data_IF_758626352131
#
_entry.id   IF_758626352131
#
_cell.length_a   1.000
_cell.length_b   1.000
_cell.length_c   1.000
_cell.angle_alpha   90.00
_cell.angle_beta   90.00
_cell.angle_gamma   90.00
#
_symmetry.space_group_name_H-M   'P 1'
#
loop_
_entity.id
_entity.type
_entity.pdbx_description
1 polymer ?
#
# COMPACT_ATOMS: atom_id res chain seq x y z
N UNK A 1 1.15 -17.87 6.11
CA UNK A 1 0.72 -16.84 6.88
C UNK A 1 -0.63 -16.57 6.46
N UNK A 2 -1.64 -16.12 7.84
CA UNK A 2 -2.63 -15.36 7.30
C UNK A 2 -2.20 -13.59 6.88
N UNK A 3 -2.81 -13.13 6.15
CA UNK A 3 -2.51 -11.63 5.88
C UNK A 3 -4.06 -10.97 5.27
N UNK A 4 -3.99 -9.94 5.79
CA UNK A 4 -5.08 -9.13 5.79
C UNK A 4 -4.87 -7.88 4.89
N UNK A 5 -5.50 -7.54 3.62
CA UNK A 5 -4.92 -6.63 2.64
C UNK A 5 -6.10 -5.88 2.32
N UNK A 6 -5.65 -4.47 2.94
CA UNK A 6 -6.30 -2.89 2.58
C UNK A 6 -5.96 -2.82 1.05
N UNK A 7 -7.13 -2.70 0.07
CA UNK A 7 -6.77 -2.47 -1.19
C UNK A 7 -6.78 -3.56 -2.61
N UNK A 8 -7.24 -4.64 -1.94
CA UNK A 8 -6.89 -5.89 -2.77
C UNK A 8 -7.73 -5.81 -4.13
N UNK A 9 -9.02 -4.77 -4.57
CA UNK A 9 -9.17 -4.32 -5.87
C UNK A 9 -8.30 -3.86 -6.60
N UNK A 10 -7.65 -2.51 -5.79
CA UNK A 10 -6.72 -2.11 -6.70
C UNK A 10 -5.71 -2.43 -7.00
N UNK A 11 -5.00 -2.06 -8.53
CA UNK A 11 -4.17 -2.43 -9.60
C UNK A 11 -2.85 -3.42 -8.84
N UNK A 12 -2.59 -2.37 -7.61
CA UNK A 12 -1.23 -3.67 -7.39
C UNK A 12 -1.68 -4.16 -5.82
N UNK A 13 -2.56 -3.60 -5.53
CA UNK A 13 -3.30 -4.85 -4.56
C UNK A 13 -3.43 -5.93 -4.81
N UNK A 14 -4.22 -6.50 -6.04
CA UNK A 14 -4.61 -7.08 -6.87
C UNK A 14 -3.82 -8.34 -6.80
N UNK A 15 -2.12 -7.85 -7.65
CA UNK A 15 -1.01 -8.68 -8.06
C UNK A 15 -0.80 -9.28 -6.95
N UNK A 16 -0.78 -8.54 -5.44
CA UNK A 16 -0.30 -8.68 -4.63
C UNK A 16 -0.83 -10.25 -4.08
N UNK A 17 -2.01 -9.84 -3.88
CA UNK A 17 -3.33 -10.61 -3.43
C UNK A 17 -3.26 -11.98 -4.35
N UNK A 18 -2.99 -12.30 -5.43
CA UNK A 18 -2.87 -13.20 -6.40
C UNK A 18 -1.18 -13.92 -6.10
N UNK A 19 -0.48 -13.50 -6.10
CA UNK A 19 1.18 -13.68 -5.55
C UNK A 19 1.04 -14.42 -4.70
N UNK A 20 0.45 -13.53 -3.34
CA UNK A 20 -0.29 -14.39 -2.52
C UNK A 20 -0.56 -15.35 -1.56
N UNK A 21 -1.87 -15.52 -2.60
CA UNK A 21 -2.43 -16.77 -2.46
C UNK A 21 -2.24 -18.02 -3.72
N UNK A 22 -1.14 -17.28 -4.43
CA UNK A 22 -0.83 -18.42 -5.25
C UNK A 22 0.37 -19.06 -4.47
N UNK A 23 1.16 -18.70 -3.72
CA UNK A 23 2.53 -19.16 -2.52
C UNK A 23 1.81 -19.54 -0.93
N UNK A 24 0.85 -20.38 -1.65
CA UNK A 24 -0.01 -21.10 -0.08
C UNK A 24 -0.36 -19.63 1.13
N UNK A 25 -0.51 -18.66 0.79
CA UNK A 25 -0.72 -17.91 2.25
C UNK A 25 -2.45 -17.65 1.95
N UNK A 26 -2.83 -17.65 3.47
CA UNK A 26 -4.67 -17.39 3.52
C UNK A 26 -4.39 -15.94 3.79
N UNK A 27 -5.11 -15.07 2.49
CA UNK A 27 -5.92 -14.20 1.70
C UNK A 27 -7.11 -13.86 2.31
N UNK A 28 -7.20 -12.20 3.01
CA UNK A 28 -8.31 -11.53 3.26
C UNK A 28 -8.26 -10.53 2.93
N UNK A 29 -9.36 -9.59 2.15
CA UNK A 29 -9.42 -8.27 1.73
C UNK A 29 -10.73 -7.42 2.34
N UNK A 30 -11.16 -6.26 2.76
CA UNK A 30 -12.29 -5.81 2.89
C UNK A 30 -12.21 -5.13 1.74
N UNK A 31 -13.39 -4.95 1.16
CA UNK A 31 -13.91 -4.20 -0.35
C UNK A 31 -14.98 -4.02 0.23
N UNK A 32 -15.06 -2.72 -0.35
CA UNK A 32 -16.21 -1.53 -0.23
C UNK A 32 -17.75 -2.27 -1.12
N UNK A 33 -17.19 -2.84 -2.00
CA UNK A 33 -18.21 -3.83 -2.87
C UNK A 33 -17.70 -5.28 -3.50
N UNK A 34 -18.19 -6.44 -3.75
CA UNK A 34 -17.68 -7.37 -3.25
C UNK A 34 -18.37 -7.94 -4.90
N UNK A 35 -18.98 -7.50 -5.53
CA UNK A 35 -19.14 -7.21 -6.84
C UNK A 35 -17.68 -7.63 -7.98
N UNK A 36 -16.83 -6.80 -6.94
CA UNK A 36 -15.39 -6.01 -7.75
C UNK A 36 -14.17 -7.00 -7.16
N UNK A 37 -14.49 -8.24 -6.42
CA UNK A 37 -13.66 -9.58 -6.09
C UNK A 37 -13.72 -10.40 -7.24
N UNK A 38 -12.39 -10.39 -7.70
CA UNK A 38 -12.31 -11.75 -8.92
C UNK A 38 -11.58 -12.31 -9.08
N UNK A 39 -10.62 -12.85 -7.27
CA UNK A 39 -9.93 -13.83 -7.24
C UNK A 39 -10.52 -14.78 -6.48
N UNK A 40 -10.39 -16.36 -6.77
CA UNK A 40 -11.32 -16.96 -6.01
C UNK A 40 -10.32 -17.31 -4.85
N UNK A 41 -9.37 -17.77 -4.88
CA UNK A 41 -8.38 -18.15 -3.55
C UNK A 41 -8.21 -16.23 -2.62
N UNK A 42 -9.37 -15.63 -2.44
CA UNK A 42 -9.30 -14.58 -1.29
C UNK A 42 -10.23 -14.54 -0.96
N UNK A 43 -10.21 -14.79 0.55
CA UNK A 43 -11.68 -14.25 1.64
C UNK A 43 -12.05 -12.83 1.27
N UNK A 44 -12.70 -12.34 0.35
CA UNK A 44 -13.07 -11.04 0.30
C UNK A 44 -14.59 -10.62 1.42
N UNK A 45 -14.01 -9.31 2.61
CA UNK A 45 -15.44 -9.06 3.44
C UNK A 45 -15.53 -8.40 2.88
N UNK A 46 -17.19 -7.59 3.07
CA UNK A 46 -17.98 -6.08 2.36
C UNK A 46 -17.85 -5.79 4.00
N UNK A 47 -17.14 -4.57 3.85
CA UNK A 47 -17.51 -3.41 4.78
C UNK A 47 -16.91 -2.01 4.24
N UNK A 48 -16.02 -1.09 5.31
CA UNK A 48 -15.67 0.09 5.68
C UNK A 48 -14.43 -0.57 6.21
N UNK A 49 -13.04 0.31 6.20
CA UNK A 49 -11.90 0.59 6.45
C UNK A 49 -11.69 1.81 7.37
N UNK A 50 -12.89 2.15 7.91
CA UNK A 50 -13.12 2.86 9.19
C UNK A 50 -13.96 2.46 10.30
N UNK A 51 -14.39 1.02 9.62
CA UNK A 51 -14.72 -0.13 10.64
C UNK A 51 -14.13 -1.15 11.63
N UNK A 52 -14.40 0.03 13.04
CA UNK A 52 -13.17 -0.80 13.89
C UNK A 52 -13.65 -1.73 14.26
N UNK A 53 -15.57 -2.23 14.15
CA UNK A 53 -15.65 -3.87 14.72
C UNK A 53 -15.25 -4.57 13.65
N UNK A 54 -15.76 -4.77 12.68
CA UNK A 54 -14.85 -5.35 11.29
C UNK A 54 -13.48 -5.11 11.40
N UNK A 55 -12.69 -4.89 11.55
CA UNK A 55 -11.05 -4.77 11.89
C UNK A 55 -10.67 -5.91 13.10
N UNK A 56 -11.69 -5.67 14.21
CA UNK A 56 -11.17 -6.20 15.00
C UNK A 56 -11.23 -7.68 14.82
N UNK A 57 -12.55 -8.17 14.30
CA UNK A 57 -13.15 -9.47 14.07
C UNK A 57 -12.41 -10.06 12.87
N UNK A 58 -11.75 -9.76 12.20
CA UNK A 58 -10.71 -9.62 10.72
C UNK A 58 -9.44 -10.11 11.33
N UNK A 59 -8.76 -9.51 12.22
CA UNK A 59 -7.40 -9.19 12.73
C UNK A 59 -7.30 -10.70 13.61
N UNK A 60 -7.92 -11.35 13.93
CA UNK A 60 -8.34 -12.77 15.31
C UNK A 60 -7.32 -13.61 13.97
N UNK A 61 -5.97 -13.97 14.37
CA UNK A 61 -4.88 -14.88 13.91
C UNK A 61 -4.67 -14.24 12.54
N UNK A 62 -4.78 -13.09 12.71
CA UNK A 62 -3.84 -12.20 11.62
C UNK A 62 -2.19 -11.99 11.67
N UNK A 63 -1.34 -12.77 10.57
CA UNK A 63 0.32 -12.38 11.18
C UNK A 63 0.65 -11.15 10.56
N UNK A 64 0.07 -10.87 9.42
CA UNK A 64 0.60 -9.60 8.80
C UNK A 64 -0.75 -8.86 7.55
N UNK A 65 -0.18 -7.21 7.91
CA UNK A 65 -1.11 -6.65 7.49
C UNK A 65 -0.50 -5.59 5.89
N UNK A 66 -1.09 -5.35 5.05
CA UNK A 66 -0.49 -5.00 3.65
C UNK A 66 -1.65 -4.10 3.59
N UNK A 67 -1.29 -2.60 3.26
CA UNK A 67 -1.91 -1.51 2.87
C UNK A 67 -1.94 -1.15 1.68
N UNK A 68 -2.78 -1.06 0.47
CA UNK A 68 -1.82 -0.99 -0.90
C UNK A 68 -3.45 -0.06 -1.20
N UNK A 69 -3.75 0.74 -0.66
CA UNK A 69 -4.67 1.89 -0.85
C UNK A 69 -4.05 3.00 -1.94
N UNK A 70 -4.80 3.36 -2.68
CA UNK A 70 -4.49 5.11 -3.57
C UNK A 70 -6.18 6.06 -3.18
N UNK A 71 -5.82 7.04 -3.15
CA UNK A 71 -7.15 8.38 -3.50
C UNK A 71 -7.39 7.77 -5.31
N UNK A 72 -8.49 7.61 -5.25
CA UNK A 72 -9.47 6.98 -6.68
C UNK A 72 -9.60 8.62 -7.30
N UNK A 73 -9.01 8.81 -8.57
CA UNK A 73 -9.69 9.34 -9.57
C UNK A 73 -10.39 8.48 -10.87
N UNK A 74 -11.18 9.86 -11.34
CA UNK A 74 -12.00 8.84 -12.89
C UNK A 74 -10.96 8.18 -13.43
N UNK A 75 -10.00 8.44 -14.09
CA UNK A 75 -9.12 8.48 -14.55
C UNK A 75 -7.51 8.10 -14.13
N UNK A 76 -6.62 7.79 -15.26
CA UNK A 76 -5.18 7.91 -14.64
C UNK A 76 -4.20 9.53 -14.96
N UNK A 77 -5.52 10.37 -15.60
CA UNK A 77 -5.27 11.62 -16.05
C UNK A 77 -4.97 12.25 -14.59
N UNK A 78 -3.38 12.94 -14.56
CA UNK A 78 -3.14 13.50 -13.94
C UNK A 78 -4.54 14.58 -12.86
N UNK A 79 -4.67 15.14 -13.79
CA UNK A 79 -6.04 16.17 -13.54
C UNK A 79 -7.36 15.54 -13.40
N UNK A 80 -7.61 14.24 -13.71
CA UNK A 80 -9.05 13.49 -13.56
C UNK A 80 -9.50 13.47 -11.60
N UNK A 81 -11.06 13.95 -11.99
CA UNK A 81 -11.52 14.01 -10.86
C UNK A 81 -11.59 13.18 -9.84
N UNK A 82 -11.20 13.53 -8.90
CA UNK A 82 -10.98 12.57 -7.43
C UNK A 82 -12.72 12.30 -7.16
N UNK A 83 -12.87 10.95 -6.76
CA UNK A 83 -14.11 10.04 -6.01
C UNK A 83 -14.03 8.95 -4.97
N UNK A 84 -12.74 9.54 -4.35
CA UNK A 84 -12.85 9.06 -3.22
C UNK A 84 -12.48 10.34 -1.62
N UNK A 85 -12.53 9.69 -0.66
CA UNK A 85 -12.27 10.42 0.65
C UNK A 85 -10.34 11.40 0.15
N UNK A 86 -10.04 13.08 0.91
CA UNK A 86 -8.70 13.08 0.45
C UNK A 86 -7.97 12.35 1.48
N UNK A 87 -8.29 11.63 2.63
CA UNK A 87 -8.03 11.42 4.18
C UNK A 87 -8.29 10.01 4.02
N UNK A 88 -8.39 8.98 2.65
CA UNK A 88 -8.64 7.52 2.74
C UNK A 88 -7.59 6.98 3.12
N UNK A 89 -6.56 7.18 2.75
CA UNK A 89 -5.23 6.01 3.07
C UNK A 89 -4.92 6.25 4.73
N UNK A 90 -4.58 7.39 5.20
CA UNK A 90 -4.08 7.80 6.64
C UNK A 90 -5.35 7.87 7.66
N UNK A 91 -6.49 8.27 7.13
CA UNK A 91 -7.47 7.80 8.22
C UNK A 91 -7.75 6.20 8.23
N UNK A 92 -7.44 5.38 7.30
CA UNK A 92 -7.65 3.84 7.37
C UNK A 92 -6.33 3.35 8.09
N UNK A 93 -5.02 4.02 7.95
CA UNK A 93 -4.06 3.42 9.42
C UNK A 93 -4.02 3.71 10.23
N UNK A 94 -4.85 5.30 10.88
CA UNK A 94 -5.00 5.38 11.70
C UNK A 94 -6.51 4.67 12.27
N UNK A 95 -7.04 3.75 12.03
CA UNK A 95 -8.14 3.04 12.86
C UNK A 95 -7.36 1.72 12.59
N UNK A 96 -6.66 0.72 11.71
CA UNK A 96 -6.22 -0.37 11.62
C UNK A 96 -4.78 -0.65 12.82
N UNK A 97 -4.06 0.85 12.95
CA UNK A 97 -2.84 0.88 13.53
C UNK A 97 -3.17 0.24 15.44
N UNK A 98 -4.32 0.88 16.04
CA UNK A 98 -4.37 0.51 17.70
C UNK A 98 -5.10 -1.02 17.34
N UNK A 99 -6.19 -1.09 16.26
CA UNK A 99 -6.39 -2.82 16.45
C UNK A 99 -5.25 -3.76 16.03
N UNK A 100 -4.43 -3.64 15.11
CA UNK A 100 -3.13 -4.31 14.82
C UNK A 100 -2.23 -4.92 16.56
N UNK A 101 -2.43 -3.40 17.10
CA UNK A 101 -1.15 -3.34 18.09
C UNK A 101 -2.23 -4.00 19.72
N UNK A 102 -3.57 -4.21 19.50
CA UNK A 102 -4.55 -4.73 20.46
C UNK A 102 -4.30 -6.00 20.40
N UNK A 103 -4.10 -7.02 18.87
CA UNK A 103 -4.39 -8.18 18.29
C UNK A 103 -3.11 -8.40 18.58
N UNK A 104 -1.76 -8.01 18.70
CA UNK A 104 -0.45 -8.07 19.05
C UNK A 104 0.27 -8.84 17.49
N UNK A 105 -0.59 -7.99 16.49
CA UNK A 105 -0.21 -8.38 14.80
C UNK A 105 0.88 -7.27 14.57
N UNK A 106 2.20 -7.37 14.72
CA UNK A 106 3.18 -6.24 13.77
C UNK A 106 3.50 -5.99 12.84
N UNK A 107 3.92 -6.57 12.18
CA UNK A 107 4.09 -6.50 10.50
C UNK A 107 3.08 -6.22 9.95
N UNK A 108 3.52 -5.17 9.34
CA UNK A 108 3.18 -3.79 8.63
C UNK A 108 3.51 -3.64 7.36
N UNK A 109 3.15 -3.90 5.90
CA UNK A 109 3.82 -3.07 4.71
C UNK A 109 2.77 -2.15 4.48
N UNK A 110 3.13 -1.23 4.20
CA UNK A 110 2.49 0.22 3.19
C UNK A 110 2.62 0.26 2.00
N UNK A 111 2.02 0.44 1.78
CA UNK A 111 2.74 1.27 0.10
C UNK A 111 2.52 2.32 -0.15
N UNK A 112 3.63 3.71 -0.66
CA UNK A 112 3.39 4.73 -0.71
C UNK A 112 3.48 5.67 -1.89
N UNK A 113 4.86 6.19 -2.30
CA UNK A 113 5.42 6.56 -3.64
C UNK A 113 6.46 7.28 -3.66
N UNK A 114 7.28 6.97 -4.12
CA UNK A 114 8.69 8.32 -4.30
C UNK A 114 8.25 9.59 -4.52
N UNK A 115 8.79 9.90 -3.75
CA UNK A 115 8.90 11.76 -3.71
C UNK A 115 8.07 11.98 -2.81
N UNK A 116 7.20 11.31 -1.76
CA UNK A 116 6.35 11.31 -0.26
C UNK A 116 7.27 11.99 1.00
N UNK A 117 6.70 12.48 1.50
CA UNK A 117 7.30 13.31 2.69
C UNK A 117 8.60 13.60 2.66
N UNK A 118 10.03 12.90 3.46
CA UNK A 118 11.14 13.51 3.04
C UNK A 118 12.24 13.00 1.48
N UNK A 119 11.36 12.35 0.95
CA UNK A 119 11.89 12.15 -0.86
C UNK A 119 11.86 13.29 -1.84
N UNK A 120 10.86 14.26 -1.07
CA UNK A 120 9.91 15.10 -2.02
C UNK A 120 10.98 15.81 -2.81
N UNK A 121 12.61 16.14 -1.92
CA UNK A 121 13.40 17.27 -2.69
C UNK A 121 14.37 16.31 -3.72
N UNK A 122 14.12 14.68 -3.39
CA UNK A 122 15.01 14.09 -4.60
C UNK A 122 13.84 14.17 -5.86
N UNK A 123 13.41 14.01 -6.18
CA UNK A 123 12.48 13.74 -7.36
C UNK A 123 13.08 15.51 -8.62
N UNK A 124 12.75 14.61 -9.41
CA UNK A 124 13.20 16.10 -10.61
C UNK A 124 11.86 17.19 -10.61
N UNK A 125 12.91 18.16 -10.48
CA UNK A 125 11.96 19.96 -10.38
C UNK A 125 10.80 19.41 -11.70
N UNK A 126 11.04 19.05 -12.83
CA UNK A 126 9.83 18.68 -13.60
C UNK A 126 8.53 18.10 -12.88
N UNK A 127 8.82 17.18 -12.36
CA UNK A 127 7.94 15.93 -11.87
C UNK A 127 7.06 16.05 -10.44
N UNK A 128 7.49 17.19 -10.23
CA UNK A 128 7.71 18.02 -8.62
C UNK A 128 6.26 19.29 -9.17
N UNK A 129 6.78 20.22 -10.34
CA UNK A 129 6.10 21.05 -10.65
C UNK A 129 4.39 19.93 -11.39
N UNK A 130 4.92 19.37 -11.81
CA UNK A 130 3.17 18.69 -12.83
C UNK A 130 2.60 17.14 -11.36
N UNK A 131 3.20 17.06 -10.10
CA UNK A 131 2.86 16.61 -9.25
C UNK A 131 1.53 17.66 -8.35
N UNK A 132 2.41 18.62 -8.34
CA UNK A 132 1.90 19.99 -6.98
C UNK A 132 1.07 20.69 -7.71
N UNK A 133 0.99 20.67 -9.42
CA UNK A 133 -0.55 21.46 -10.23
C UNK A 133 -1.28 20.27 -10.71
N UNK A 134 -1.32 19.59 -10.29
CA UNK A 134 -2.34 18.29 -10.69
C UNK A 134 -3.29 17.39 -9.31
N UNK A 135 -4.06 17.09 -9.42
CA UNK A 135 -4.54 16.13 -8.13
C UNK A 135 -4.66 14.85 -7.86
N UNK A 136 -2.71 14.10 -8.76
CA UNK A 136 -1.88 13.52 -8.13
C UNK A 136 -1.12 14.43 -6.60
N UNK A 137 -1.52 15.30 -6.12
CA UNK A 137 -0.75 15.90 -5.16
C UNK A 137 -1.75 15.59 -3.94
N UNK A 138 -2.81 15.49 -4.29
CA UNK A 138 -3.56 15.04 -2.74
C UNK A 138 -3.26 13.45 -2.47
N UNK A 139 -3.06 13.20 -3.30
CA UNK A 139 -2.75 11.43 -3.23
C UNK A 139 -1.01 11.64 -2.32
N UNK A 140 -0.48 12.23 -2.78
CA UNK A 140 1.23 12.45 -1.75
C UNK A 140 0.86 13.45 -0.57
N UNK A 141 0.25 13.98 -0.12
CA UNK A 141 -0.44 14.54 0.81
C UNK A 141 -1.18 13.75 1.45
N UNK A 142 -1.61 12.87 1.30
CA UNK A 142 -2.41 11.69 1.96
C UNK A 142 -1.33 10.43 2.31
N UNK A 143 -0.56 10.03 1.41
CA UNK A 143 0.59 9.12 1.73
C UNK A 143 1.68 9.74 2.65
N UNK A 144 1.58 11.03 2.51
CA UNK A 144 2.82 11.67 3.52
C UNK A 144 1.92 11.82 4.57
N UNK A 145 0.50 11.91 5.42
CA UNK A 145 0.07 11.61 6.15
C UNK A 145 0.01 10.15 6.68
N UNK A 146 -0.01 9.31 5.94
CA UNK A 146 -0.31 8.22 6.60
C UNK A 146 1.44 7.41 6.80
N UNK A 147 2.35 8.07 6.02
CA UNK A 147 3.79 7.78 6.64
C UNK A 147 4.17 8.23 7.99
N UNK A 148 3.58 9.46 8.47
CA UNK A 148 3.85 9.58 9.48
C UNK A 148 2.87 9.09 10.71
N UNK A 149 1.64 8.77 10.32
CA UNK A 149 1.05 7.78 11.35
C UNK A 149 1.83 6.36 11.28
N UNK A 150 2.05 5.90 10.94
CA UNK A 150 2.70 4.36 10.46
C UNK A 150 4.39 4.64 11.43
N UNK A 151 5.09 5.47 11.22
CA UNK A 151 6.11 5.37 11.82
C UNK A 151 5.89 5.85 12.91
N UNK A 152 5.28 6.26 13.76
CA UNK A 152 5.17 6.70 15.33
C UNK A 152 4.95 5.34 15.88
N UNK A 153 3.82 4.30 14.74
CA UNK A 153 3.39 3.27 15.74
C UNK A 153 4.78 2.07 16.30
N UNK A 154 4.32 1.39 17.15
CA UNK A 154 5.20 0.22 17.66
C UNK A 154 5.28 -0.94 16.32
N UNK A 155 4.48 -0.92 15.46
CA UNK A 155 4.62 -2.05 14.47
C UNK A 155 6.21 -2.46 13.68
N UNK A 156 6.04 -3.38 12.89
CA UNK A 156 7.27 -3.92 12.44
C UNK A 156 6.97 -3.19 11.04
N UNK A 157 7.10 -2.07 10.73
CA UNK A 157 6.40 -1.54 9.48
C UNK A 157 7.25 -1.62 8.56
N UNK A 158 7.12 -1.87 7.01
CA UNK A 158 8.05 -1.22 5.97
C UNK A 158 7.15 0.26 5.14
N UNK A 159 7.60 0.81 4.97
CA UNK A 159 7.09 2.00 3.64
C UNK A 159 7.73 1.38 2.34
N UNK A 160 6.81 1.22 1.97
CA UNK A 160 7.24 1.09 -0.03
C UNK A 160 6.96 2.10 -0.89
N UNK A 161 8.07 2.81 -1.39
CA UNK A 161 8.00 3.84 -2.12
C UNK A 161 8.55 3.38 -3.51
N UNK A 162 7.24 2.55 -4.08
CA UNK A 162 7.67 2.74 -5.72
C UNK A 162 7.98 3.74 -6.48
N UNK A 163 9.07 4.13 -7.76
CA UNK A 163 9.06 4.97 -9.09
C UNK A 163 8.18 4.84 -9.39
N UNK A 164 7.86 5.45 -10.88
CA UNK A 164 6.91 5.22 -11.69
C UNK A 164 6.22 3.87 -12.05
N UNK A 165 4.76 3.93 -11.68
CA UNK A 165 4.60 2.64 -11.66
C UNK A 165 4.23 1.84 -13.26
N UNK A 166 3.88 0.66 -13.52
CA UNK A 166 3.80 0.42 -14.73
C UNK A 166 3.04 -0.47 -15.27
N UNK A 167 2.30 -1.36 -16.09
CA UNK A 167 1.71 -1.95 -16.25
C UNK A 167 2.42 -3.25 -16.90
N UNK A 168 3.50 -3.48 -16.90
CA UNK A 168 4.56 -4.45 -17.51
C UNK A 168 4.10 -5.54 -16.54
N UNK A 169 4.11 -6.63 -17.92
CA UNK A 169 4.51 -8.20 -16.12
C UNK A 169 5.83 -8.60 -16.09
N UNK A 170 6.38 -7.76 -15.39
CA UNK A 170 7.89 -8.00 -14.64
C UNK A 170 7.77 -7.97 -13.00
N UNK A 171 8.18 -9.23 -12.75
CA UNK A 171 8.09 -9.75 -11.11
C UNK A 171 9.36 -9.11 -10.59
N UNK A 172 10.46 -8.08 -11.44
CA UNK A 172 11.73 -8.33 -10.99
C UNK A 172 12.05 -6.88 -10.65
N UNK A 173 12.86 -6.27 -9.42
CA UNK A 173 13.23 -5.21 -8.54
C UNK A 173 14.35 -4.70 -7.76
N UNK A 174 14.61 -3.64 -7.90
CA UNK A 174 15.15 -3.07 -6.86
C UNK A 174 15.13 -2.18 -6.10
N UNK A 175 16.01 -2.38 -4.66
CA UNK A 175 15.31 -2.52 -3.44
C UNK A 175 16.50 -1.52 -2.58
N UNK A 176 16.21 0.15 -2.36
CA UNK A 176 17.14 0.40 -2.06
C UNK A 176 16.61 1.43 -1.04
N UNK A 177 16.98 1.39 0.44
CA UNK A 177 16.77 1.96 1.69
C UNK A 177 17.52 3.60 1.01
N UNK A 178 16.09 4.19 1.66
CA UNK A 178 17.06 6.23 0.93
C UNK A 178 15.72 5.93 -0.25
N UNK A 179 16.42 7.09 -1.29
CA UNK A 179 15.91 7.89 -2.26
C UNK A 179 16.43 8.11 -3.66
N UNK A 180 16.56 6.87 -4.69
CA UNK A 180 17.71 6.61 -5.60
C UNK A 180 16.55 7.24 -6.49
N UNK A 181 17.05 8.08 -7.66
CA UNK A 181 16.42 9.12 -8.84
C UNK A 181 16.02 8.44 -9.79
N UNK A 182 14.80 8.82 -10.11
CA UNK A 182 13.82 7.96 -11.08
C UNK A 182 13.54 6.67 -11.31
N UNK A 183 13.78 6.31 -12.49
CA UNK A 183 13.09 5.06 -12.69
C UNK A 183 11.45 4.50 -12.87
N UNK A 184 11.26 3.32 -13.29
CA UNK A 184 9.88 2.88 -13.62
C UNK A 184 10.31 1.46 -12.99
N UNK A 185 8.66 1.12 -12.38
CA UNK A 185 8.92 -0.37 -11.62
C UNK A 185 7.10 -0.83 -12.11
N UNK A 186 7.05 -2.43 -12.08
CA UNK A 186 6.19 -3.00 -12.49
C UNK A 186 5.46 -3.03 -11.27
N UNK A 187 4.01 -2.96 -11.44
CA UNK A 187 2.87 -3.10 -9.90
C UNK A 187 3.43 -4.78 -9.68
N UNK A 188 3.48 -5.73 -10.15
CA UNK A 188 4.14 -7.20 -10.17
C UNK A 188 5.35 -6.86 -9.19
N UNK A 189 6.46 -6.24 -9.80
CA UNK A 189 6.95 -6.36 -9.47
C UNK A 189 7.45 -5.45 -7.74
N UNK A 190 6.75 -4.53 -7.46
CA UNK A 190 5.96 -3.74 -6.13
C UNK A 190 5.29 -4.98 -5.29
N UNK A 191 4.52 -5.79 -6.01
CA UNK A 191 3.77 -7.05 -5.17
C UNK A 191 4.82 -8.07 -4.93
N UNK A 192 5.72 -8.66 -6.09
CA UNK A 192 6.73 -9.85 -5.84
C UNK A 192 7.44 -9.36 -4.50
N UNK A 193 8.00 -7.80 -4.35
CA UNK A 193 8.87 -7.13 -3.37
C UNK A 193 8.08 -7.55 -1.98
N UNK A 194 6.60 -6.53 -1.95
CA UNK A 194 5.98 -7.13 -0.55
C UNK A 194 5.64 -8.81 -0.39
N UNK A 195 6.01 -9.43 -1.10
CA UNK A 195 5.96 -11.31 -0.73
C UNK A 195 7.10 -11.54 -0.21
N UNK A 196 8.25 -11.06 -0.71
CA UNK A 196 9.41 -11.55 -0.43
C UNK A 196 9.86 -10.57 1.27
N UNK A 197 9.35 -10.06 1.45
CA UNK A 197 9.79 -8.97 2.58
C UNK A 197 8.70 -9.51 3.90
N UNK A 198 7.67 -10.09 3.74
CA UNK A 198 6.79 -10.09 4.53
C UNK A 198 6.93 -11.22 5.86
N UNK A 199 8.12 -12.22 5.32
CA UNK A 199 8.62 -12.91 6.30
C UNK A 199 9.99 -13.15 6.60
N UNK A 200 10.85 -12.17 5.60
CA UNK A 200 12.06 -11.84 5.77
C UNK A 200 12.58 -11.32 7.13
N UNK A 201 12.07 -11.13 7.98
CA UNK A 201 12.37 -9.67 8.88
C UNK A 201 13.60 -8.37 8.39
N UNK A 202 13.59 -8.71 6.90
CA UNK A 202 14.31 -7.36 6.28
C UNK A 202 13.34 -5.82 6.07
N UNK A 203 14.13 -5.02 6.19
CA UNK A 203 13.72 -3.50 6.06
C UNK A 203 12.51 -3.26 7.17
N UNK A 204 12.59 -3.86 8.35
CA UNK A 204 11.53 -3.29 9.36
C UNK A 204 12.21 -1.82 10.01
N UNK A 205 11.04 -1.11 10.04
CA UNK A 205 11.09 0.31 10.31
C UNK A 205 11.54 0.54 8.87
N UNK A 206 11.92 0.55 7.44
CA UNK A 206 12.33 0.88 7.14
C UNK A 206 11.66 1.97 5.82
N UNK A 207 11.74 3.36 5.17
CA UNK A 207 11.56 3.59 3.75
C UNK A 207 12.07 3.03 2.64
N UNK A 208 11.29 2.31 1.95
CA UNK A 208 12.62 1.51 0.77
C UNK A 208 11.86 2.32 -0.69
N UNK A 209 12.77 2.32 -0.98
CA UNK A 209 12.35 2.77 -2.78
C UNK A 209 12.39 1.46 -3.55
N UNK A 210 11.52 1.40 -4.73
CA UNK A 210 11.67 0.34 -5.45
C UNK A 210 11.71 0.75 -7.03
N UNK A 211 12.63 0.02 -7.53
CA UNK A 211 12.64 0.73 -8.82
C UNK A 211 13.25 -0.78 -9.53
N UNK A 212 13.12 -0.77 -11.17
CA UNK A 212 13.66 -1.51 -11.80
C UNK A 212 15.46 -1.37 -11.95
#
# INVERSE_FOLDING_TARGET
MKILILGATGRTGKQFAQLAAASNHQVSAIVRNKGKASLADVNYVEGSLADETLLNELMTGIDAVVVALNINRTSDNPFAKIVSPLTLISDSVKTLIPVMEQHGVKRLITVSASGVGDSWNNMPLVARLLIRNSNIWRAYEDHDRQEQVVRHSQLDWTIVRPVMLTEKDQDTYTAVIGNPRGGSISRKGVAKFILDTLGSGKYIRECVTLSR
#
